data_IF_443188276406
#
_entry.id   IF_443188276406
#
_cell.length_a   1.000
_cell.length_b   1.000
_cell.length_c   1.000
_cell.angle_alpha   90.00
_cell.angle_beta   90.00
_cell.angle_gamma   90.00
#
_symmetry.space_group_name_H-M   'P 1'
#
loop_
_entity.id
_entity.type
_entity.pdbx_description
1 polymer ?
#
# COMPACT_ATOMS: atom_id res chain seq x y z
N UNK A 1 -10.70 -26.37 -2.07
CA UNK A 1 -9.37 -26.28 -1.14
C UNK A 1 -8.48 -25.70 -2.40
N UNK A 2 -8.37 -26.21 -3.13
CA UNK A 2 -6.98 -25.23 -4.37
C UNK A 2 -7.50 -23.67 -4.21
N UNK A 3 -8.42 -23.60 -4.63
CA UNK A 3 -9.31 -22.17 -4.69
C UNK A 3 -8.89 -20.87 -3.25
N UNK A 4 -8.92 -21.68 -2.36
CA UNK A 4 -9.00 -20.93 -1.12
C UNK A 4 -7.17 -20.48 -1.23
N UNK A 5 -6.35 -21.44 -0.78
CA UNK A 5 -5.17 -21.52 -1.34
C UNK A 5 -4.39 -20.34 -2.59
N UNK A 6 -5.46 -20.47 -3.57
CA UNK A 6 -5.18 -19.86 -4.95
C UNK A 6 -5.60 -17.94 -4.41
N UNK A 7 -6.34 -18.12 -3.57
CA UNK A 7 -6.69 -16.67 -3.53
C UNK A 7 -5.84 -16.06 -2.44
N UNK A 8 -5.30 -17.21 -1.14
CA UNK A 8 -4.38 -16.45 -0.51
C UNK A 8 -2.86 -16.06 -1.10
N UNK A 9 -2.54 -16.57 -2.07
CA UNK A 9 -0.88 -16.58 -3.12
C UNK A 9 -1.61 -15.38 -3.79
N UNK A 10 -2.79 -15.05 -4.46
CA UNK A 10 -2.80 -14.02 -4.97
C UNK A 10 -2.92 -12.94 -4.30
N UNK A 11 -3.67 -12.21 -2.85
CA UNK A 11 -3.12 -11.33 -1.86
C UNK A 11 -2.08 -11.31 -1.85
N UNK A 12 -1.08 -12.30 -1.25
CA UNK A 12 0.40 -12.33 -0.97
C UNK A 12 1.10 -11.50 -2.28
N UNK A 13 0.89 -11.76 -3.36
CA UNK A 13 1.72 -10.97 -4.51
C UNK A 13 1.33 -9.88 -4.71
N UNK A 14 -0.13 -9.26 -4.40
CA UNK A 14 -0.65 -7.96 -4.50
C UNK A 14 0.20 -7.21 -3.35
N UNK A 15 0.30 -8.03 -2.09
CA UNK A 15 1.01 -7.14 -1.15
C UNK A 15 2.27 -7.05 -1.44
N UNK A 16 3.13 -7.60 -1.96
CA UNK A 16 4.53 -7.90 -2.21
C UNK A 16 4.77 -6.76 -3.50
N UNK A 17 3.83 -6.49 -4.38
CA UNK A 17 3.81 -5.40 -5.68
C UNK A 17 3.44 -3.63 -4.83
N UNK A 18 2.49 -3.87 -4.01
CA UNK A 18 2.34 -2.96 -2.87
C UNK A 18 3.83 -2.77 -2.20
N UNK A 19 4.61 -3.05 -1.81
CA UNK A 19 5.19 -2.56 -0.96
C UNK A 19 6.31 -2.15 -1.87
N UNK A 20 6.82 -3.03 -2.77
CA UNK A 20 7.75 -2.51 -4.17
C UNK A 20 7.27 -0.93 -4.86
N UNK A 21 6.14 -1.00 -5.02
CA UNK A 21 5.59 0.34 -5.67
C UNK A 21 5.54 1.48 -4.29
N UNK A 22 5.21 1.35 -3.24
CA UNK A 22 5.58 2.33 -1.86
C UNK A 22 6.85 2.69 -2.12
N UNK A 23 8.07 1.42 -2.19
CA UNK A 23 9.43 2.06 -1.82
C UNK A 23 10.08 2.76 -3.36
N UNK A 24 9.52 2.56 -4.48
CA UNK A 24 9.88 3.46 -6.03
C UNK A 24 9.00 4.70 -5.90
N UNK A 25 7.58 5.00 -5.30
CA UNK A 25 7.29 6.26 -4.31
C UNK A 25 8.10 7.14 -4.02
N UNK A 26 8.47 6.15 -2.73
CA UNK A 26 9.72 7.30 -1.26
C UNK A 26 11.51 7.18 -2.77
N UNK A 27 11.73 6.53 -3.30
CA UNK A 27 12.46 6.73 -4.55
C UNK A 27 12.33 7.64 -5.39
N UNK A 28 11.21 7.98 -5.77
CA UNK A 28 10.61 9.18 -6.89
C UNK A 28 10.45 10.58 -5.83
N UNK A 29 9.97 10.13 -4.85
CA UNK A 29 9.62 11.22 -3.92
C UNK A 29 11.16 12.01 -3.35
N UNK A 30 12.49 11.65 -3.05
CA UNK A 30 13.39 12.11 -2.87
C UNK A 30 14.19 12.35 -3.93
N UNK A 31 14.18 11.97 -5.28
CA UNK A 31 14.40 13.02 -6.75
C UNK A 31 13.24 13.77 -7.36
N UNK A 32 12.52 13.97 -6.35
CA UNK A 32 11.63 15.00 -6.77
C UNK A 32 10.77 14.86 -8.12
N UNK A 33 10.41 13.59 -8.74
CA UNK A 33 10.23 12.88 -10.10
C UNK A 33 8.63 13.27 -10.14
N UNK A 34 7.71 14.05 -10.18
CA UNK A 34 6.41 14.41 -9.93
C UNK A 34 5.48 12.88 -10.97
N UNK A 35 6.08 13.37 -12.08
CA UNK A 35 5.60 12.06 -13.20
C UNK A 35 5.66 10.92 -12.67
N UNK A 36 6.64 10.28 -12.20
CA UNK A 36 6.50 8.85 -11.98
C UNK A 36 6.16 8.49 -10.50
N UNK A 37 5.97 9.72 -9.24
CA UNK A 37 5.03 9.57 -8.13
C UNK A 37 3.52 9.34 -8.75
N UNK A 38 2.97 10.42 -9.93
CA UNK A 38 1.52 10.05 -9.81
C UNK A 38 1.57 8.94 -10.48
N UNK A 39 2.28 8.36 -11.81
CA UNK A 39 2.21 6.92 -12.20
C UNK A 39 2.25 5.70 -11.23
N UNK A 40 3.07 5.95 -10.19
CA UNK A 40 3.18 5.17 -9.33
C UNK A 40 1.85 5.36 -7.95
N UNK A 41 1.14 6.00 -8.05
CA UNK A 41 0.01 6.50 -7.24
C UNK A 41 -1.10 5.62 -7.69
N UNK A 42 -1.19 6.20 -9.19
CA UNK A 42 -2.16 5.53 -10.34
C UNK A 42 -2.07 3.93 -9.71
N UNK A 43 -1.27 3.25 -10.11
CA UNK A 43 -0.55 1.86 -9.69
C UNK A 43 -1.24 1.41 -8.39
N UNK A 44 -0.80 1.97 -7.39
CA UNK A 44 -0.92 1.50 -6.29
C UNK A 44 -2.63 1.59 -5.61
N UNK A 45 -3.26 2.50 -6.13
CA UNK A 45 -4.66 2.68 -6.05
C UNK A 45 -5.10 1.42 -6.99
N UNK A 46 -4.88 0.94 -8.27
CA UNK A 46 -5.33 -0.16 -8.85
C UNK A 46 -4.75 -1.56 -8.08
N UNK A 47 -3.60 -1.53 -7.89
CA UNK A 47 -3.05 -3.03 -6.88
C UNK A 47 -4.29 -3.11 -5.27
N UNK A 48 -4.23 -2.00 -4.77
CA UNK A 48 -5.25 -1.49 -3.83
C UNK A 48 -6.11 -2.30 -3.66
N UNK A 49 -7.35 -1.69 -4.98
CA UNK A 49 -8.73 -2.59 -5.19
C UNK A 49 -8.15 -3.99 -5.67
N UNK A 50 -7.76 -4.37 -6.69
CA UNK A 50 -7.45 -5.68 -6.45
C UNK A 50 -7.24 -6.41 -5.40
N UNK A 51 -6.33 -6.02 -4.42
CA UNK A 51 -6.49 -6.52 -3.29
C UNK A 51 -7.36 -6.94 -2.25
N UNK A 52 -8.45 -5.79 -2.22
CA UNK A 52 -9.53 -5.63 -1.63
C UNK A 52 -10.86 -6.42 -2.35
N UNK A 53 -10.54 -6.54 -3.23
CA UNK A 53 -11.34 -7.77 -4.33
C UNK A 53 -11.24 -9.14 -3.60
N UNK A 54 -9.72 -9.52 -4.05
CA UNK A 54 -9.33 -11.15 -3.12
C UNK A 54 -9.66 -10.86 -2.04
N UNK A 55 -9.55 -10.04 -0.99
CA UNK A 55 -9.99 -10.03 0.51
C UNK A 55 -11.84 -10.44 0.37
N UNK A 56 -12.14 -9.51 -0.38
CA UNK A 56 -13.99 -10.06 -0.22
C UNK A 56 -14.19 -11.36 -0.99
N UNK A 57 -13.50 -11.94 -1.78
CA UNK A 57 -13.52 -12.84 -2.44
C UNK A 57 -13.50 -14.02 -1.43
N UNK A 58 -12.56 -13.89 -0.29
CA UNK A 58 -11.66 -14.87 0.35
C UNK A 58 -12.71 -15.10 1.78
N UNK A 59 -13.19 -13.72 2.46
CA UNK A 59 -14.43 -14.18 3.03
C UNK A 59 -15.54 -14.55 2.40
N UNK A 60 -16.13 -14.35 1.49
CA UNK A 60 -17.42 -15.42 0.34
C UNK A 60 -17.30 -16.42 1.08
N UNK A 61 -16.19 -16.89 0.69
CA UNK A 61 -15.46 -18.56 0.54
C UNK A 61 -15.74 -18.94 1.74
N UNK A 62 -14.98 -18.58 3.14
CA UNK A 62 -15.20 -18.62 4.18
C UNK A 62 -17.07 -18.88 4.33
N UNK A 63 -17.92 -17.40 4.42
CA UNK A 63 -18.61 -17.59 4.72
C UNK A 63 -19.90 -18.68 4.08
N UNK A 64 -19.70 -18.95 2.99
CA UNK A 64 -20.09 -19.51 1.90
C UNK A 64 -20.03 -21.22 2.17
N UNK A 65 -18.71 -21.64 1.85
CA UNK A 65 -18.29 -22.87 1.74
C UNK A 65 -18.23 -23.19 3.57
N UNK A 66 -17.60 -22.93 4.69
CA UNK A 66 -17.52 -23.11 5.46
C UNK A 66 -18.22 -22.21 6.64
N UNK A 67 -19.78 -21.91 5.91
CA UNK A 67 -20.62 -21.39 6.89
C UNK A 67 -20.23 -20.75 8.30
N UNK A 68 -19.58 -20.12 8.17
CA UNK A 68 -19.00 -18.73 8.60
C UNK A 68 -19.83 -17.62 8.77
N UNK A 69 -19.87 -17.00 10.08
CA UNK A 69 -20.70 -16.01 9.97
C UNK A 69 -19.86 -14.43 9.26
N UNK A 70 -20.33 -13.59 8.59
CA UNK A 70 -19.32 -12.35 8.07
C UNK A 70 -18.45 -12.17 9.31
N UNK A 71 -18.55 -11.62 10.19
CA UNK A 71 -17.95 -11.36 11.36
C UNK A 71 -16.73 -12.27 12.01
N UNK A 72 -17.07 -13.87 11.61
CA UNK A 72 -16.25 -14.46 12.31
C UNK A 72 -14.80 -14.91 11.24
N UNK A 73 -15.80 -14.71 9.71
CA UNK A 73 -14.98 -14.88 8.76
C UNK A 73 -13.84 -13.69 8.11
N UNK A 74 -14.04 -12.43 8.68
CA UNK A 74 -13.01 -10.97 8.91
C UNK A 74 -11.89 -11.62 9.72
N UNK A 75 -12.19 -12.41 11.18
CA UNK A 75 -11.37 -12.66 11.76
C UNK A 75 -10.79 -13.65 11.99
N UNK A 76 -10.89 -15.06 10.68
CA UNK A 76 -10.97 -16.10 11.23
C UNK A 76 -9.08 -16.00 10.56
N UNK A 77 -8.98 -16.48 11.82
CA UNK A 77 -7.27 -17.43 12.12
C UNK A 77 -6.53 -18.35 10.88
N UNK A 78 -6.02 -18.43 9.84
CA UNK A 78 -5.33 -19.43 8.85
C UNK A 78 -5.05 -20.43 9.78
N UNK A 79 -4.33 -20.67 10.99
CA UNK A 79 -4.18 -21.31 12.06
C UNK A 79 -5.22 -22.29 12.15
N UNK A 80 -6.71 -21.68 12.82
CA UNK A 80 -8.06 -22.30 12.69
C UNK A 80 -8.41 -22.99 12.04
N UNK A 81 -8.15 -22.62 10.67
CA UNK A 81 -8.92 -23.06 9.69
C UNK A 81 -7.57 -23.94 8.84
N UNK A 82 -6.29 -23.98 9.29
CA UNK A 82 -5.79 -25.30 8.70
C UNK A 82 -5.92 -26.68 9.01
N UNK A 83 -6.97 -27.43 9.74
CA UNK A 83 -7.13 -28.73 9.88
C UNK A 83 -8.23 -29.31 9.13
N UNK A 84 -8.95 -27.97 9.30
CA UNK A 84 -10.78 -27.59 7.60
C UNK A 84 -10.37 -27.93 6.66
N UNK A 85 -9.17 -26.95 5.98
CA UNK A 85 -9.11 -26.58 4.67
C UNK A 85 -8.12 -27.35 4.31
N UNK A 86 -6.87 -28.11 4.69
CA UNK A 86 -5.98 -28.81 4.68
C UNK A 86 -4.57 -27.87 3.77
N UNK A 87 -5.01 -26.96 4.76
CA UNK A 87 -4.21 -25.25 4.33
C UNK A 87 -2.11 -25.71 4.41
N UNK A 88 -1.68 -25.86 3.27
CA UNK A 88 0.09 -26.76 3.28
C UNK A 88 0.55 -25.26 4.20
N UNK A 89 1.76 -25.88 5.16
CA UNK A 89 2.39 -25.03 6.15
C UNK A 89 3.04 -24.23 4.99
N UNK A 90 3.41 -23.70 3.57
CA UNK A 90 3.93 -22.72 2.83
C UNK A 90 3.12 -21.73 2.93
N UNK A 91 1.69 -21.92 3.18
CA UNK A 91 0.64 -20.83 3.30
C UNK A 91 0.43 -19.91 4.02
N UNK A 92 1.03 -20.68 5.58
CA UNK A 92 0.64 -20.67 7.22
C UNK A 92 2.29 -19.30 6.70
N UNK A 93 3.13 -20.08 6.44
CA UNK A 93 4.18 -18.79 6.32
C UNK A 93 4.22 -17.38 5.62
N UNK A 94 3.18 -17.78 4.44
CA UNK A 94 3.28 -16.55 3.76
C UNK A 94 2.22 -15.62 4.40
N UNK A 95 1.18 -16.27 5.12
CA UNK A 95 0.75 -15.24 6.38
C UNK A 95 1.78 -14.30 7.00
N UNK A 96 2.28 -15.08 7.57
CA UNK A 96 3.50 -14.13 8.59
C UNK A 96 4.40 -13.25 8.05
N UNK A 97 4.70 -13.39 6.61
CA UNK A 97 5.31 -12.46 5.62
C UNK A 97 4.15 -11.25 5.31
N UNK A 98 3.12 -11.59 4.68
CA UNK A 98 1.74 -10.85 4.40
C UNK A 98 1.76 -9.64 5.97
N UNK A 99 1.92 -10.23 7.57
CA UNK A 99 1.73 -8.85 8.13
C UNK A 99 2.86 -8.56 8.48
N UNK A 100 4.31 -8.74 8.07
CA UNK A 100 5.13 -8.13 8.12
C UNK A 100 5.25 -7.23 7.00
N UNK A 101 4.86 -7.15 5.43
CA UNK A 101 4.81 -6.87 4.66
C UNK A 101 3.35 -5.55 5.12
N UNK A 102 2.38 -5.96 5.75
CA UNK A 102 1.53 -4.46 5.65
C UNK A 102 2.54 -3.59 6.93
N UNK A 103 2.83 -4.20 8.09
CA UNK A 103 3.41 -3.79 8.99
C UNK A 103 4.71 -2.56 8.07
N UNK A 104 5.64 -3.23 7.04
CA UNK A 104 6.26 -2.35 6.72
C UNK A 104 5.22 -1.35 5.61
N UNK A 105 4.45 -1.19 4.79
CA UNK A 105 3.89 -0.42 3.94
C UNK A 105 2.86 0.64 4.88
N UNK A 106 2.60 0.42 5.79
CA UNK A 106 2.30 1.24 6.80
C UNK A 106 3.15 2.02 7.05
N UNK A 107 4.80 1.88 7.20
CA UNK A 107 5.61 2.58 7.59
C UNK A 107 6.12 3.69 6.74
N UNK A 108 6.23 2.65 5.00
CA UNK A 108 6.41 3.54 4.31
C UNK A 108 5.88 4.38 3.51
N UNK A 109 4.48 4.53 3.83
CA UNK A 109 3.00 5.40 3.71
C UNK A 109 3.14 6.61 4.55
N UNK A 110 3.79 6.58 6.01
CA UNK A 110 3.94 7.50 6.65
C UNK A 110 4.83 8.51 6.20
N UNK A 111 6.60 7.42 5.79
CA UNK A 111 7.08 8.17 5.21
C UNK A 111 6.73 8.75 4.11
N UNK A 112 6.34 8.27 2.96
CA UNK A 112 6.06 9.03 1.91
C UNK A 112 5.01 10.57 2.23
N UNK A 113 4.18 10.12 2.68
CA UNK A 113 3.62 11.69 2.90
C UNK A 113 4.41 12.97 3.79
N UNK A 114 5.52 12.02 4.57
CA UNK A 114 6.12 13.20 5.27
C UNK A 114 6.81 14.04 4.23
N UNK A 115 7.57 12.99 3.28
CA UNK A 115 8.47 14.00 2.18
C UNK A 115 7.08 14.54 1.22
N UNK A 116 6.54 14.28 0.70
CA UNK A 116 5.19 14.59 -0.31
C UNK A 116 4.77 15.97 0.50
N UNK A 117 4.64 16.31 1.53
CA UNK A 117 4.14 17.18 2.39
C UNK A 117 5.70 18.44 2.86
N UNK A 118 6.53 17.58 3.13
CA UNK A 118 7.84 18.40 2.88
C UNK A 118 8.19 19.20 1.87
N UNK A 119 7.81 18.89 0.25
CA UNK A 119 8.38 18.95 -0.58
C UNK A 119 7.18 19.91 -1.50
N UNK A 120 6.21 20.11 -0.78
CA UNK A 120 4.63 21.02 -0.92
C UNK A 120 5.11 22.55 0.20
N UNK A 121 5.57 22.19 1.20
CA UNK A 121 5.99 23.39 2.46
C UNK A 121 7.45 23.57 1.70
N UNK A 122 8.16 23.30 0.89
CA UNK A 122 9.53 23.64 0.29
C UNK A 122 9.32 24.76 -1.11
N UNK A 123 8.00 24.18 -1.43
CA UNK A 123 7.68 25.33 -2.97
C UNK A 123 6.78 26.34 -2.07
N UNK A 124 6.34 26.49 -1.12
CA UNK A 124 5.50 27.26 -0.80
C UNK A 124 6.01 28.25 -0.15
N UNK A 125 7.36 28.18 0.41
CA UNK A 125 8.81 28.92 0.87
C UNK A 125 9.01 29.72 0.09
N UNK A 126 9.39 28.79 -1.25
CA UNK A 126 10.11 29.40 -3.10
C UNK A 126 8.88 30.55 -3.56
N UNK A 127 7.63 30.35 -3.20
CA UNK A 127 6.52 31.07 -4.15
C UNK A 127 6.06 32.47 -3.32
N UNK A 128 6.65 31.99 -1.55
CA UNK A 128 6.10 32.98 -0.71
C UNK A 128 7.32 34.14 -1.19
N UNK A 129 8.52 33.89 -1.35
CA UNK A 129 9.21 33.97 -1.63
C UNK A 129 9.67 35.46 -2.59
N UNK A 130 9.04 34.68 -3.63
CA UNK A 130 9.12 35.56 -5.25
C UNK A 130 7.97 36.37 -5.18
N UNK A 131 7.08 35.90 -4.24
CA UNK A 131 5.78 36.55 -4.95
C UNK A 131 5.84 38.00 -3.72
N UNK A 132 6.74 38.14 -2.42
CA UNK A 132 6.58 39.40 -1.77
C UNK A 132 7.02 40.04 -2.56
N UNK A 133 6.23 41.76 -2.74
CA UNK A 133 6.70 42.59 -3.66
C UNK A 133 8.06 43.60 -3.09
N UNK A 134 8.02 43.01 -1.95
CA UNK A 134 9.03 43.85 -1.05
C UNK A 134 10.22 43.07 -0.88
N UNK A 135 10.55 41.93 -1.21
CA UNK A 135 11.68 41.43 -1.76
C UNK A 135 12.78 41.77 -2.70
N UNK A 136 13.44 42.76 -2.65
CA UNK A 136 13.82 43.69 -3.91
C UNK A 136 15.51 42.30 -3.30
N UNK A 137 15.09 41.68 -4.66
CA UNK A 137 16.31 41.10 -4.83
C UNK A 137 16.63 41.24 -6.28
N UNK A 138 17.04 42.34 -6.76
CA UNK A 138 18.17 42.52 -7.74
C UNK A 138 17.63 44.03 -7.85
N UNK A 139 19.69 44.78 -7.18
CA UNK A 139 19.43 45.98 -7.24
C UNK A 139 19.73 46.52 -8.94
N UNK A 140 18.82 45.92 -9.85
CA UNK A 140 19.57 46.30 -11.28
C UNK A 140 18.24 47.24 -12.11
N UNK A 141 18.77 48.70 -11.99
CA UNK A 141 18.12 49.58 -12.78
C UNK A 141 18.49 49.15 -14.03
N UNK A 142 16.77 49.22 -14.90
CA UNK A 142 16.41 49.16 -16.03
C UNK A 142 17.03 51.06 -16.61
#
# INVERSE_FOLDING_TARGET
MEKFVDIIEKEYQLLKDLVQLAEEQKSALIRYDVPNVERIATKLNEVARTLKDYENERINFLVNDLKLSRRQAITAKLTELKDILNIPENILQKRVEMRQMIEKLAGLNSLNKLLANRALSSIGEILSTLSNPNNSVCNVRI
#
